data_IF_986148534878
#
_entry.id   IF_986148534878
#
_cell.length_a   1.000
_cell.length_b   1.000
_cell.length_c   1.000
_cell.angle_alpha   90.00
_cell.angle_beta   90.00
_cell.angle_gamma   90.00
#
_symmetry.space_group_name_H-M   'P 1'
#
loop_
_entity.id
_entity.type
_entity.pdbx_description
1 polymer ?
#
# COMPACT_ATOMS: atom_id res chain seq x y z
N UNK A 1 -37.96 30.90 -9.74
CA UNK A 1 -37.21 30.01 -8.63
C UNK A 1 -36.75 28.91 -9.83
N UNK A 2 -35.12 29.18 -10.51
CA UNK A 2 -34.49 28.68 -11.48
C UNK A 2 -33.65 27.46 -10.53
N UNK A 3 -34.01 26.12 -11.41
CA UNK A 3 -33.01 25.09 -11.43
C UNK A 3 -32.34 25.34 -11.46
N UNK A 4 -31.10 25.21 -9.98
CA UNK A 4 -29.70 24.99 -10.05
C UNK A 4 -29.44 23.38 -10.52
N UNK A 5 -29.26 23.19 -11.62
CA UNK A 5 -28.70 22.00 -12.06
C UNK A 5 -27.40 21.98 -11.15
N UNK A 6 -26.81 21.42 -9.96
CA UNK A 6 -25.79 20.93 -9.50
C UNK A 6 -25.42 19.63 -10.22
N UNK A 7 -24.26 20.01 -11.05
CA UNK A 7 -23.55 19.66 -11.98
C UNK A 7 -22.69 18.80 -10.95
N UNK A 8 -22.97 17.64 -10.81
CA UNK A 8 -21.96 16.41 -10.20
C UNK A 8 -21.09 16.13 -10.97
N UNK A 9 -20.16 16.93 -10.41
CA UNK A 9 -18.80 16.88 -11.24
C UNK A 9 -18.52 15.46 -11.40
N UNK A 10 -18.69 14.67 -12.56
CA UNK A 10 -18.26 13.18 -12.27
C UNK A 10 -17.07 12.60 -12.04
N UNK A 11 -16.38 12.71 -10.90
CA UNK A 11 -14.98 12.58 -10.50
C UNK A 11 -14.87 10.94 -11.06
N UNK A 12 -13.72 11.36 -11.92
CA UNK A 12 -12.93 10.32 -12.81
C UNK A 12 -11.81 9.81 -12.19
N UNK A 13 -11.98 8.43 -11.56
CA UNK A 13 -11.49 7.63 -10.91
C UNK A 13 -9.47 7.32 -11.24
N UNK A 14 -9.00 7.74 -10.43
CA UNK A 14 -7.14 7.02 -10.28
C UNK A 14 -7.26 6.06 -11.11
N UNK A 15 -7.03 5.73 -12.21
CA UNK A 15 -6.28 4.52 -12.84
C UNK A 15 -5.20 3.88 -12.51
N UNK A 16 -4.38 5.26 -11.85
CA UNK A 16 -2.84 4.42 -11.07
C UNK A 16 -3.11 4.30 -9.87
N UNK A 17 -3.70 4.84 -9.04
CA UNK A 17 -3.97 4.33 -7.97
C UNK A 17 -4.81 2.83 -7.67
N UNK A 18 -5.73 2.68 -8.57
CA UNK A 18 -6.24 1.18 -8.78
C UNK A 18 -4.96 0.22 -9.21
N UNK A 19 -4.06 0.44 -10.14
CA UNK A 19 -3.02 0.03 -10.47
C UNK A 19 -1.99 -0.41 -9.10
N UNK A 20 -1.94 0.54 -8.53
CA UNK A 20 -1.10 0.61 -7.06
C UNK A 20 -1.32 -0.48 -6.24
N UNK A 21 -2.76 -0.30 -5.84
CA UNK A 21 -3.52 -0.64 -4.88
C UNK A 21 -3.74 -2.17 -5.08
N UNK A 22 -3.82 -2.77 -6.37
CA UNK A 22 -3.92 -4.15 -6.42
C UNK A 22 -2.62 -4.95 -6.58
N UNK A 23 -1.42 -4.25 -6.93
CA UNK A 23 -0.17 -4.25 -6.43
C UNK A 23 0.41 -4.51 -5.13
N UNK A 24 0.24 -3.39 -4.10
CA UNK A 24 0.28 -3.40 -2.74
C UNK A 24 -0.77 -4.28 -2.06
N UNK A 25 -1.71 -4.83 -2.90
CA UNK A 25 -2.60 -5.58 -2.23
C UNK A 25 -2.24 -7.02 -2.18
N UNK A 26 -1.52 -7.81 -3.67
CA UNK A 26 -1.18 -8.91 -4.14
C UNK A 26 0.62 -8.94 -3.44
N UNK A 27 1.17 -8.09 -3.12
CA UNK A 27 2.35 -7.54 -2.28
C UNK A 27 2.07 -8.24 -0.81
N UNK A 28 1.05 -7.54 -0.39
CA UNK A 28 0.73 -8.00 0.91
C UNK A 28 0.17 -9.67 1.31
N UNK A 29 -0.33 -10.10 0.69
CA UNK A 29 -0.69 -11.83 0.17
C UNK A 29 0.44 -12.16 0.53
N UNK A 30 1.59 -12.08 -0.85
CA UNK A 30 2.86 -12.71 -0.74
C UNK A 30 3.46 -12.97 0.90
N UNK A 31 3.73 -11.51 1.62
CA UNK A 31 3.92 -11.60 2.53
C UNK A 31 3.77 -12.51 3.44
N UNK A 32 2.64 -12.44 3.56
CA UNK A 32 2.10 -13.24 4.31
C UNK A 32 1.79 -15.09 4.00
N UNK A 33 1.99 -15.12 3.07
CA UNK A 33 2.11 -16.37 2.51
C UNK A 33 3.63 -16.56 2.84
N UNK A 34 4.91 -16.09 2.70
CA UNK A 34 5.96 -16.28 2.97
C UNK A 34 6.69 -16.38 4.42
N UNK A 35 6.63 -15.63 5.07
CA UNK A 35 6.60 -15.39 6.56
C UNK A 35 5.47 -16.20 7.55
N UNK A 36 4.43 -15.98 6.89
CA UNK A 36 3.50 -17.02 8.14
C UNK A 36 3.67 -18.47 7.66
N UNK A 37 4.50 -19.01 6.75
CA UNK A 37 4.99 -20.47 6.16
C UNK A 37 5.69 -20.94 6.84
N UNK A 38 6.76 -20.28 6.93
CA UNK A 38 8.08 -20.89 8.00
C UNK A 38 7.58 -21.19 9.31
N UNK A 39 6.58 -20.25 9.86
CA UNK A 39 6.66 -20.78 11.66
C UNK A 39 6.24 -21.77 11.67
N UNK A 40 5.08 -22.77 10.89
CA UNK A 40 4.62 -24.14 10.86
C UNK A 40 5.52 -25.14 10.66
N UNK A 41 6.85 -25.25 10.61
CA UNK A 41 7.69 -26.18 9.86
C UNK A 41 7.83 -26.81 11.08
N UNK A 42 8.61 -28.09 11.28
CA UNK A 42 8.28 -29.41 11.94
C UNK A 42 9.92 -29.32 12.23
N UNK A 43 10.85 -28.79 12.05
CA UNK A 43 12.29 -28.42 12.64
C UNK A 43 12.08 -27.18 13.36
N UNK A 44 12.85 -28.19 14.60
CA UNK A 44 13.33 -26.51 15.36
C UNK A 44 14.08 -25.40 15.24
N UNK A 45 15.38 -26.21 14.23
CA UNK A 45 16.34 -24.78 13.57
C UNK A 45 15.49 -24.06 12.95
N UNK A 46 14.62 -24.67 11.65
CA UNK A 46 14.27 -24.00 10.50
C UNK A 46 13.09 -23.02 10.88
N UNK A 47 12.22 -23.23 12.30
CA UNK A 47 11.83 -22.85 12.72
C UNK A 47 11.62 -21.43 13.74
N UNK A 48 12.98 -21.64 14.23
CA UNK A 48 13.75 -20.60 15.21
C UNK A 48 14.31 -19.45 13.71
N UNK A 49 14.70 -19.93 13.06
CA UNK A 49 14.54 -19.33 11.49
C UNK A 49 14.04 -17.95 11.08
N UNK A 50 12.58 -18.99 10.76
CA UNK A 50 11.83 -18.07 10.50
C UNK A 50 10.99 -17.29 11.19
N UNK A 51 11.37 -17.51 12.43
CA UNK A 51 10.90 -16.77 13.45
C UNK A 51 11.40 -15.31 13.71
N UNK A 52 12.93 -15.43 13.63
CA UNK A 52 13.62 -14.53 13.54
C UNK A 52 13.84 -13.43 12.53
N UNK A 53 13.29 -13.90 11.23
CA UNK A 53 13.69 -13.67 9.94
C UNK A 53 12.24 -12.41 9.81
N UNK A 54 10.99 -13.29 10.74
CA UNK A 54 9.43 -12.58 10.46
C UNK A 54 9.37 -11.33 11.48
N UNK A 55 9.85 -11.69 12.67
CA UNK A 55 10.11 -10.58 13.64
C UNK A 55 11.09 -9.48 13.02
N UNK A 56 11.96 -9.52 12.20
CA UNK A 56 12.74 -8.16 11.45
C UNK A 56 11.84 -7.92 10.28
N UNK A 57 10.98 -8.61 9.48
CA UNK A 57 9.94 -7.96 9.13
C UNK A 57 8.84 -7.74 9.14
N UNK A 58 8.55 -8.02 10.10
CA UNK A 58 6.91 -7.64 10.25
C UNK A 58 7.05 -6.11 10.91
N UNK A 59 7.46 -5.13 11.75
CA UNK A 59 7.65 -3.63 11.28
C UNK A 59 7.30 -3.25 9.75
N UNK A 60 8.05 -3.53 9.07
CA UNK A 60 7.97 -3.33 7.24
C UNK A 60 6.45 -3.71 6.98
N UNK A 61 5.79 -4.97 7.42
CA UNK A 61 4.80 -5.76 6.96
C UNK A 61 3.44 -4.86 7.27
N UNK A 62 4.10 -4.26 8.40
CA UNK A 62 2.77 -3.51 9.15
C UNK A 62 2.40 -2.26 7.68
N UNK A 63 3.95 -1.43 8.24
CA UNK A 63 3.81 -0.16 7.48
C UNK A 63 3.21 -0.32 5.83
N UNK A 64 3.53 -1.16 4.95
CA UNK A 64 2.89 -1.70 3.73
C UNK A 64 1.38 -1.89 3.96
N UNK A 65 0.79 -3.11 5.08
CA UNK A 65 -0.64 -2.95 5.10
C UNK A 65 -1.27 -1.71 5.11
N UNK A 66 -0.82 -0.94 6.45
CA UNK A 66 -1.42 0.34 6.04
C UNK A 66 -1.29 1.37 4.92
N UNK A 67 -0.71 1.51 4.37
CA UNK A 67 -0.08 1.67 3.29
C UNK A 67 -1.45 1.54 2.43
N UNK A 68 -1.21 0.36 2.46
CA UNK A 68 -2.14 -0.43 1.48
C UNK A 68 -3.67 0.40 1.72
N UNK A 69 -3.86 0.32 3.05
CA UNK A 69 -5.44 0.64 3.70
C UNK A 69 -5.50 1.87 2.97
N UNK A 70 -4.81 2.91 3.50
CA UNK A 70 -4.60 4.31 2.85
C UNK A 70 -4.82 4.84 1.44
N UNK A 71 -3.88 4.01 0.34
CA UNK A 71 -4.37 3.93 -0.89
C UNK A 71 -5.65 3.35 -1.07
N UNK A 72 -6.07 2.59 -0.62
CA UNK A 72 -7.48 2.16 -0.70
C UNK A 72 -8.53 3.22 -0.45
N UNK A 73 -8.63 3.83 0.46
CA UNK A 73 -9.32 5.09 0.91
C UNK A 73 -9.11 5.95 -0.07
N UNK A 74 -7.96 6.39 -0.28
CA UNK A 74 -7.74 7.65 -1.02
C UNK A 74 -8.59 7.16 -2.11
N UNK A 75 -8.14 5.98 -2.97
CA UNK A 75 -8.85 5.29 -3.97
C UNK A 75 -10.16 5.71 -4.29
N UNK A 76 -10.83 5.04 -2.84
CA UNK A 76 -12.94 5.11 -3.22
C UNK A 76 -13.19 6.41 -2.62
N UNK A 77 -12.37 7.19 -2.24
CA UNK A 77 -13.32 8.58 -1.73
C UNK A 77 -12.39 9.36 -2.60
N UNK A 78 -11.74 9.12 -3.60
CA UNK A 78 -11.19 9.99 -4.36
C UNK A 78 -10.22 11.06 -3.51
N UNK A 79 -9.72 10.98 -2.39
CA UNK A 79 -9.39 11.64 -2.18
C UNK A 79 -7.32 11.98 -1.81
N UNK A 80 -7.02 12.26 -2.70
CA UNK A 80 -5.55 13.01 -3.08
C UNK A 80 -4.88 12.80 -1.54
N UNK A 81 -4.59 12.93 -0.45
CA UNK A 81 -4.35 13.40 0.85
C UNK A 81 -4.20 11.99 1.39
N UNK A 82 -5.28 11.42 0.84
CA UNK A 82 -5.22 9.66 1.46
C UNK A 82 -4.15 8.85 0.68
N UNK A 83 -4.01 9.36 -0.43
CA UNK A 83 -3.17 8.56 -1.38
C UNK A 83 -1.57 8.90 -0.86
N UNK A 84 -1.39 10.02 -0.48
CA UNK A 84 -0.43 10.46 -0.02
C UNK A 84 0.25 10.14 1.12
N UNK A 85 -0.93 9.57 2.10
CA UNK A 85 -0.39 8.99 3.19
C UNK A 85 0.01 7.54 2.47
N UNK A 86 -0.22 7.10 2.34
CA UNK A 86 -0.35 5.72 1.58
C UNK A 86 1.01 5.61 0.86
N UNK A 87 1.62 6.52 0.06
CA UNK A 87 2.98 6.75 -0.81
C UNK A 87 4.03 7.03 0.60
N UNK A 88 3.81 8.02 1.71
CA UNK A 88 4.79 8.05 2.28
C UNK A 88 4.89 6.81 3.26
N UNK A 89 3.82 5.96 4.27
CA UNK A 89 4.15 5.05 4.42
C UNK A 89 4.87 4.05 3.74
N UNK A 90 4.57 3.57 2.43
CA UNK A 90 5.57 2.64 1.32
C UNK A 90 6.95 3.56 1.65
N UNK A 91 7.20 5.02 1.48
CA UNK A 91 8.56 5.06 1.83
C UNK A 91 9.26 4.65 2.87
N UNK A 92 8.47 4.88 4.34
CA UNK A 92 8.90 4.45 5.69
C UNK A 92 9.22 2.54 5.77
N UNK A 93 8.29 2.15 4.90
CA UNK A 93 8.37 0.54 5.53
C UNK A 93 9.48 0.52 4.44
N UNK A 94 10.21 1.24 3.13
CA UNK A 94 11.37 0.59 2.32
C UNK A 94 12.53 0.95 3.94
N UNK A 95 12.49 2.10 4.34
CA UNK A 95 13.53 2.10 5.53
C UNK A 95 13.30 1.32 6.83
N UNK A 96 12.37 1.28 7.03
CA UNK A 96 12.42 -0.09 7.98
C UNK A 96 12.77 -1.56 7.35
N UNK A 97 12.85 -1.72 6.17
CA UNK A 97 13.55 -2.88 5.86
C UNK A 97 13.58 -3.04 4.21
N UNK A 98 15.04 -2.80 3.81
CA UNK A 98 15.88 -1.96 2.97
C UNK A 98 15.69 -3.72 1.82
N UNK A 99 15.92 -4.70 2.55
CA UNK A 99 16.15 -5.92 1.34
C UNK A 99 15.32 -6.06 0.76
N UNK A 100 13.75 -4.97 0.78
CA UNK A 100 12.42 -5.62 0.37
C UNK A 100 12.14 -4.37 -0.85
N UNK A 101 13.02 -3.54 -0.92
CA UNK A 101 12.87 -2.33 -1.39
C UNK A 101 11.95 -2.73 -3.27
N UNK A 102 12.35 -3.23 -3.73
CA UNK A 102 12.13 -3.42 -5.07
C UNK A 102 10.83 -3.92 -5.60
N UNK A 103 9.77 -4.43 -4.43
CA UNK A 103 8.97 -4.64 -4.83
C UNK A 103 7.62 -3.82 -4.18
N UNK A 104 8.45 -2.84 -3.32
CA UNK A 104 7.38 -1.63 -2.44
C UNK A 104 7.97 0.36 -3.25
N UNK A 105 9.17 -0.07 -4.21
CA UNK A 105 9.71 1.37 -4.90
C UNK A 105 8.21 1.37 -5.89
N UNK A 106 7.73 0.54 -6.68
CA UNK A 106 6.76 0.29 -8.02
C UNK A 106 6.26 1.40 -7.39
N UNK A 107 4.91 0.73 -6.10
CA UNK A 107 3.55 0.25 -5.56
C UNK A 107 3.80 2.25 -5.15
N UNK A 108 5.07 2.61 -4.77
CA UNK A 108 5.14 4.25 -3.90
C UNK A 108 5.37 4.99 -5.10
N UNK A 109 5.88 5.05 -6.25
CA UNK A 109 5.80 5.83 -7.21
C UNK A 109 4.81 5.51 -8.23
N UNK A 110 4.11 4.78 -8.26
CA UNK A 110 2.55 5.10 -9.08
C UNK A 110 1.75 5.60 -7.94
N UNK A 111 1.84 5.47 -6.77
CA UNK A 111 1.15 6.38 -5.72
C UNK A 111 1.55 7.58 -5.59
N UNK A 112 2.86 8.13 -5.58
CA UNK A 112 3.23 9.29 -5.91
C UNK A 112 2.70 10.00 -7.25
N UNK A 113 2.64 9.69 -8.27
CA UNK A 113 1.94 10.21 -9.77
C UNK A 113 0.44 10.12 -9.51
N UNK A 114 0.10 8.83 -8.87
CA UNK A 114 -1.70 8.82 -8.67
C UNK A 114 -1.73 10.12 -7.93
N UNK A 115 -0.80 10.79 -7.02
CA UNK A 115 -1.28 12.27 -6.11
C UNK A 115 -1.50 13.19 -7.15
N UNK A 116 -0.07 13.22 -8.09
CA UNK A 116 0.28 14.13 -8.86
C UNK A 116 -0.92 14.64 -9.93
N UNK A 117 -1.34 13.48 -10.49
CA UNK A 117 -2.59 13.39 -11.13
C UNK A 117 -3.67 13.69 -10.81
N UNK A 118 -4.05 13.83 -9.46
CA UNK A 118 -5.02 13.91 -9.10
C UNK A 118 -5.66 15.14 -8.60
N UNK A 119 -6.55 15.89 -9.25
CA UNK A 119 -6.84 17.27 -9.17
C UNK A 119 -6.99 17.58 -7.82
N UNK A 120 -6.58 18.97 -7.07
CA UNK A 120 -6.76 19.62 -6.30
C UNK A 120 -8.19 19.34 -5.96
N UNK A 121 -9.23 18.99 -5.31
CA UNK A 121 -10.41 18.94 -4.80
C UNK A 121 -10.24 20.25 -4.01
N UNK A 122 -10.49 21.28 -4.11
CA UNK A 122 -10.93 22.49 -2.99
C UNK A 122 -11.64 21.82 -2.07
#
# INVERSE_FOLDING_TARGET
MGNEIVETKKVKKSKLALVSLVLSTLYVIYLFKHFGGGIVSNDGAEAAGAAIASALVFPHAIMVLIGVIFNALGYFMNNRYFVLVGAILYAVSMVLFLLYFMFVIVQMILSFIAFAKMSKRE
#
